data_IF_843795151668
#
_entry.id   IF_843795151668
#
_cell.length_a   1.000
_cell.length_b   1.000
_cell.length_c   1.000
_cell.angle_alpha   90.00
_cell.angle_beta   90.00
_cell.angle_gamma   90.00
#
_symmetry.space_group_name_H-M   'P 1'
#
loop_
_entity.id
_entity.type
_entity.pdbx_description
1 polymer ?
#
# COMPACT_ATOMS: atom_id res chain seq x y z
N UNK A 1 -11.64 -8.73 -14.75
CA UNK A 1 -12.57 -9.08 -13.66
C UNK A 1 -12.09 -9.08 -12.36
N UNK A 2 -11.74 -10.80 -12.26
CA UNK A 2 -11.37 -11.56 -10.72
C UNK A 2 -10.31 -10.74 -10.03
N UNK A 3 -9.62 -9.86 -10.82
CA UNK A 3 -8.24 -9.36 -10.34
C UNK A 3 -9.06 -8.52 -9.61
N UNK A 4 -9.89 -7.96 -9.51
CA UNK A 4 -10.97 -6.40 -9.74
C UNK A 4 -11.41 -6.84 -8.54
N UNK A 5 -12.11 -7.69 -8.13
CA UNK A 5 -13.04 -8.22 -7.33
C UNK A 5 -11.98 -8.52 -6.39
N UNK A 6 -10.91 -8.98 -6.55
CA UNK A 6 -10.02 -9.60 -5.00
C UNK A 6 -9.49 -8.58 -4.65
N UNK A 7 -9.33 -7.45 -5.34
CA UNK A 7 -8.46 -6.04 -5.17
C UNK A 7 -9.21 -5.50 -4.84
N UNK A 8 -10.70 -5.00 -4.87
CA UNK A 8 -11.67 -4.36 -3.79
C UNK A 8 -12.13 -5.12 -2.56
N UNK A 9 -12.08 -6.78 -2.62
CA UNK A 9 -12.05 -7.20 -1.28
C UNK A 9 -10.95 -7.14 -0.19
N UNK A 10 -10.13 -7.31 -0.77
CA UNK A 10 -8.83 -6.90 -0.31
C UNK A 10 -8.54 -5.53 0.22
N UNK A 11 -8.74 -4.45 -0.13
CA UNK A 11 -9.16 -2.85 0.70
C UNK A 11 -9.75 -2.84 1.62
N UNK A 12 -11.16 -3.37 1.31
CA UNK A 12 -12.72 -3.37 2.09
C UNK A 12 -12.01 -3.61 3.09
N UNK A 13 -11.48 -5.25 3.20
CA UNK A 13 -11.06 -5.86 4.44
C UNK A 13 -9.57 -5.25 5.13
N UNK A 14 -8.50 -5.10 4.71
CA UNK A 14 -7.57 -3.80 4.94
C UNK A 14 -8.47 -2.71 5.38
N UNK A 15 -8.90 -1.99 5.24
CA UNK A 15 -9.80 -0.91 5.61
C UNK A 15 -10.10 -0.72 6.76
N UNK A 16 -10.81 -2.27 7.07
CA UNK A 16 -11.10 -2.28 8.14
C UNK A 16 -11.10 -2.87 9.42
N UNK A 17 -9.73 -3.67 8.83
CA UNK A 17 -8.82 -3.94 10.17
C UNK A 17 -8.16 -2.37 10.68
N UNK A 18 -7.64 -1.38 9.62
CA UNK A 18 -7.36 -0.31 9.66
C UNK A 18 -8.01 0.09 11.02
N UNK A 19 -9.70 0.11 11.14
CA UNK A 19 -10.25 0.95 11.92
C UNK A 19 -10.13 0.50 13.25
N UNK A 20 -10.08 -0.49 13.75
CA UNK A 20 -9.66 -1.83 14.87
C UNK A 20 -8.48 -1.06 15.64
N UNK A 21 -8.49 -1.99 16.37
CA UNK A 21 -7.97 -1.66 17.27
C UNK A 21 -6.46 -2.81 17.32
N UNK A 22 -6.88 -4.24 16.18
CA UNK A 22 -6.49 -5.24 16.32
C UNK A 22 -4.94 -5.13 15.49
N UNK A 23 -4.75 -3.79 15.03
CA UNK A 23 -3.23 -3.84 14.35
C UNK A 23 -2.22 -2.88 15.25
N UNK A 24 -2.92 -2.42 16.58
CA UNK A 24 -1.76 -1.78 17.08
C UNK A 24 -0.55 -2.58 18.00
N UNK A 25 0.49 -1.99 17.42
CA UNK A 25 1.50 -3.28 18.06
C UNK A 25 1.80 -2.50 19.46
N UNK A 26 2.98 -3.92 20.27
CA UNK A 26 3.35 -2.92 21.39
C UNK A 26 3.97 -1.43 20.81
N UNK A 27 3.72 -1.11 22.16
CA UNK A 27 3.88 0.69 22.32
C UNK A 27 3.23 1.81 21.24
N UNK A 28 1.74 1.32 21.40
CA UNK A 28 0.85 2.31 20.17
C UNK A 28 1.16 2.54 19.11
N UNK A 29 1.98 1.82 18.47
CA UNK A 29 2.53 2.20 16.85
C UNK A 29 1.30 1.46 16.22
N UNK A 30 0.86 2.23 14.88
CA UNK A 30 0.11 1.53 14.03
C UNK A 30 0.06 1.79 12.67
N UNK A 31 0.85 0.96 12.22
CA UNK A 31 1.54 0.18 10.78
C UNK A 31 -0.28 0.96 9.71
N UNK A 32 0.62 1.70 8.70
CA UNK A 32 -0.63 1.80 7.50
C UNK A 32 -0.40 0.90 7.06
N UNK A 33 -1.25 -0.32 7.05
CA UNK A 33 -1.97 -1.14 6.21
C UNK A 33 -2.76 -0.98 4.71
N UNK A 34 -3.13 0.01 4.91
CA UNK A 34 -3.76 0.72 3.47
C UNK A 34 -2.87 1.38 2.33
N UNK A 35 -1.59 1.78 2.61
CA UNK A 35 -0.58 2.11 2.00
C UNK A 35 0.33 1.08 1.63
N UNK A 36 0.35 0.66 2.50
CA UNK A 36 1.10 -0.47 1.67
C UNK A 36 0.56 -1.32 1.11
N UNK A 37 -0.95 -1.80 1.28
CA UNK A 37 -1.64 -2.57 0.60
C UNK A 37 -1.62 -1.80 -0.80
N UNK A 38 -2.17 -0.85 -1.23
CA UNK A 38 -2.36 0.11 -2.40
C UNK A 38 -0.79 0.07 -3.27
N UNK A 39 0.07 0.32 -2.47
CA UNK A 39 0.89 -0.11 -3.41
C UNK A 39 1.38 -1.10 -4.09
N UNK A 40 0.59 -2.03 -2.95
CA UNK A 40 0.87 -3.48 -3.48
C UNK A 40 -0.01 -3.80 -4.62
N UNK A 41 -1.47 -3.57 -4.85
CA UNK A 41 -2.47 -3.24 -5.80
C UNK A 41 -1.93 -2.54 -6.87
N UNK A 42 -0.68 -1.43 -6.93
CA UNK A 42 -0.55 -0.18 -8.07
C UNK A 42 0.47 -1.14 -8.80
N UNK A 43 1.18 -2.55 -8.35
CA UNK A 43 1.98 -2.98 -9.21
C UNK A 43 1.44 -4.24 -9.49
N UNK A 44 0.30 -4.87 -9.09
CA UNK A 44 -0.55 -5.64 -9.90
C UNK A 44 -1.37 -4.93 -11.07
N UNK A 45 -2.43 -3.95 -10.76
CA UNK A 45 -3.45 -3.00 -11.14
C UNK A 45 -2.51 -1.95 -12.01
N UNK A 46 -2.76 -2.27 -13.30
CA UNK A 46 -2.12 -1.19 -14.55
C UNK A 46 -2.67 0.08 -14.68
N UNK A 47 -3.95 -0.23 -14.40
CA UNK A 47 -5.42 0.91 -14.83
C UNK A 47 -5.53 2.15 -13.60
N UNK A 48 -5.30 3.34 -14.04
CA UNK A 48 -4.84 4.44 -12.79
C UNK A 48 -6.62 4.73 -12.44
N UNK A 49 -7.92 4.27 -13.23
CA UNK A 49 -9.07 4.29 -12.97
C UNK A 49 -9.08 3.20 -12.32
N UNK A 50 -8.89 2.26 -11.88
CA UNK A 50 -9.40 1.02 -11.13
C UNK A 50 -8.27 1.78 -10.03
N UNK A 51 -7.26 1.81 -9.68
CA UNK A 51 -6.34 2.48 -8.86
C UNK A 51 -7.10 3.66 -7.84
N UNK A 52 -7.21 5.04 -8.56
CA UNK A 52 -8.01 5.67 -7.94
C UNK A 52 -9.26 5.41 -7.39
N UNK A 53 -10.00 4.63 -8.17
CA UNK A 53 -10.99 3.99 -6.83
C UNK A 53 -10.95 3.29 -5.83
N UNK A 54 -10.05 2.40 -5.76
CA UNK A 54 -9.65 1.54 -4.33
C UNK A 54 -9.15 2.99 -3.55
N UNK A 55 -7.91 4.00 -3.94
CA UNK A 55 -7.71 4.43 -3.21
C UNK A 55 -9.29 5.46 -2.35
N UNK A 56 -10.46 5.83 -3.38
CA UNK A 56 -11.06 6.23 -2.57
C UNK A 56 -12.56 5.46 -1.86
N UNK A 57 -12.16 4.50 -2.52
CA UNK A 57 -12.72 3.11 -1.45
C UNK A 57 -12.17 3.25 -0.33
N UNK A 58 -10.91 3.27 -0.05
CA UNK A 58 -10.26 2.54 1.10
C UNK A 58 -10.52 4.41 2.54
N UNK A 59 -10.84 4.97 1.80
CA UNK A 59 -10.86 6.27 1.94
C UNK A 59 -12.32 6.50 3.03
N UNK A 60 -12.90 6.07 2.00
CA UNK A 60 -14.44 6.46 1.87
C UNK A 60 -14.39 5.41 3.64
N UNK A 61 -14.15 3.96 3.21
CA UNK A 61 -14.03 2.86 4.71
C UNK A 61 -13.78 3.41 5.92
N UNK A 62 -12.59 4.33 5.35
CA UNK A 62 -11.28 4.23 6.89
C UNK A 62 -12.12 5.57 7.82
N UNK A 63 -12.81 6.60 7.55
CA UNK A 63 -13.84 7.48 8.14
C UNK A 63 -15.18 7.16 8.28
N UNK A 64 -15.89 6.61 7.19
CA UNK A 64 -17.16 6.37 7.77
C UNK A 64 -17.97 7.90 7.82
N UNK A 65 -17.32 8.87 7.72
CA UNK A 65 -18.34 10.07 7.47
C UNK A 65 -18.59 11.33 6.33
N UNK A 66 -19.63 12.15 6.25
CA UNK A 66 -20.34 12.15 4.90
C UNK A 66 -19.64 13.40 4.42
N UNK A 67 -18.26 13.90 5.65
CA UNK A 67 -17.97 14.99 5.08
C UNK A 67 -16.59 15.19 5.16
N UNK A 68 -16.02 15.67 4.17
CA UNK A 68 -14.04 15.30 3.76
C UNK A 68 -13.40 16.35 4.67
N UNK A 69 -12.56 15.68 5.40
CA UNK A 69 -11.47 16.88 5.93
C UNK A 69 -10.49 16.80 5.59
N UNK A 70 -9.39 17.65 6.07
CA UNK A 70 -8.11 18.01 5.57
C UNK A 70 -7.50 16.61 5.38
N UNK A 71 -7.59 15.62 6.47
CA UNK A 71 -6.78 14.19 7.16
C UNK A 71 -7.14 13.22 5.31
N UNK A 72 -8.17 13.65 5.17
CA UNK A 72 -8.54 12.74 3.79
C UNK A 72 -8.29 13.09 2.43
N UNK A 73 -7.79 14.36 2.23
CA UNK A 73 -7.50 14.97 1.17
C UNK A 73 -5.66 14.83 1.22
N UNK A 74 -5.51 14.63 2.35
CA UNK A 74 -3.72 14.70 2.63
C UNK A 74 -3.72 12.72 2.75
N UNK A 75 -4.29 12.30 2.84
CA UNK A 75 -4.43 10.54 2.75
C UNK A 75 -4.29 10.11 1.34
N UNK A 76 -5.82 10.57 0.53
CA UNK A 76 -6.00 10.43 -0.97
C UNK A 76 -4.66 10.59 -1.64
N UNK A 77 -4.06 12.32 -1.29
CA UNK A 77 -3.18 12.87 -2.49
C UNK A 77 -1.94 11.74 -2.09
N UNK A 78 -1.31 11.64 -0.56
CA UNK A 78 -0.57 10.82 -0.38
C UNK A 78 -0.49 9.10 -1.06
N UNK A 79 -1.40 8.79 -0.92
CA UNK A 79 -2.00 7.33 -1.66
C UNK A 79 -1.74 7.59 -3.38
N UNK A 80 -2.08 8.91 -3.84
CA UNK A 80 -1.90 9.24 -5.56
C UNK A 80 -0.38 9.20 -5.56
N UNK A 81 0.35 10.44 -5.07
CA UNK A 81 1.37 10.41 -4.72
C UNK A 81 2.59 8.95 -5.05
N UNK A 82 2.33 7.82 -3.98
CA UNK A 82 2.49 6.83 -3.74
C UNK A 82 2.42 5.47 -4.75
N UNK A 83 1.21 5.71 -5.59
CA UNK A 83 1.01 5.12 -6.42
C UNK A 83 2.02 5.23 -8.05
N UNK A 84 2.19 7.06 -7.94
CA UNK A 84 2.76 7.50 -9.04
C UNK A 84 4.01 7.03 -8.79
N UNK A 85 5.15 7.46 -7.64
CA UNK A 85 6.39 6.91 -7.57
C UNK A 85 6.24 5.08 -7.90
N UNK A 86 5.68 4.46 -7.48
CA UNK A 86 6.07 3.28 -8.56
C UNK A 86 6.10 3.24 -9.70
N UNK A 87 5.43 3.61 -11.09
CA UNK A 87 5.24 3.88 -11.90
C UNK A 87 6.40 4.79 -12.80
N UNK A 88 6.65 6.38 -12.23
CA UNK A 88 7.10 7.07 -12.21
C UNK A 88 9.19 6.89 -12.53
N UNK A 89 9.29 6.63 -11.24
CA UNK A 89 10.61 6.15 -10.62
C UNK A 89 11.41 5.46 -11.72
N UNK A 90 13.09 5.70 -12.13
CA UNK A 90 13.78 5.13 -12.79
C UNK A 90 14.04 3.54 -12.50
N UNK A 91 14.04 3.33 -11.34
CA UNK A 91 14.34 1.87 -11.10
C UNK A 91 13.46 1.04 -10.89
N UNK A 92 13.55 -0.31 -10.35
CA UNK A 92 12.75 -1.40 -10.58
C UNK A 92 11.26 -1.46 -9.67
N UNK A 93 10.57 -1.57 -10.29
CA UNK A 93 9.04 -1.76 -9.68
C UNK A 93 8.71 -1.97 -7.89
N UNK A 94 9.64 -2.95 -7.69
CA UNK A 94 9.83 -3.41 -6.29
C UNK A 94 10.69 -2.62 -5.74
N UNK A 95 12.10 -1.78 -5.79
CA UNK A 95 12.43 -0.72 -5.18
C UNK A 95 11.53 0.40 -4.99
N UNK A 96 11.01 0.76 -6.08
CA UNK A 96 10.08 2.06 -5.97
C UNK A 96 9.15 2.00 -5.06
N UNK A 97 8.62 0.65 -4.87
CA UNK A 97 7.49 0.58 -4.35
C UNK A 97 7.50 0.59 -2.38
N UNK A 98 8.93 0.26 -2.43
CA UNK A 98 9.88 0.16 -1.17
C UNK A 98 9.72 1.92 -0.62
N UNK A 99 10.36 2.66 -1.68
CA UNK A 99 10.70 4.10 -1.50
C UNK A 99 9.14 4.78 -1.42
N UNK A 100 7.94 4.31 -2.35
CA UNK A 100 6.61 4.66 -2.14
C UNK A 100 5.87 4.43 -1.15
N UNK A 101 6.04 3.88 0.02
CA UNK A 101 5.74 2.95 1.31
C UNK A 101 6.60 4.07 2.22
N UNK A 102 7.86 3.98 2.40
CA UNK A 102 8.56 4.97 3.43
C UNK A 102 8.24 5.90 3.13
N UNK A 103 8.03 6.55 1.54
CA UNK A 103 8.28 8.19 2.14
C UNK A 103 6.51 8.61 2.35
N UNK A 104 5.36 7.43 2.13
CA UNK A 104 3.82 7.64 2.11
C UNK A 104 3.72 7.54 3.65
N UNK A 105 4.25 6.51 4.10
CA UNK A 105 4.31 6.71 6.17
C UNK A 105 4.72 7.43 6.38
N UNK A 106 6.22 9.01 5.87
CA UNK A 106 6.34 9.73 6.56
C UNK A 106 5.76 10.63 6.73
N UNK A 107 4.90 10.97 5.38
CA UNK A 107 3.94 11.90 4.80
C UNK A 107 2.54 11.96 5.73
N UNK A 108 2.12 10.66 5.92
CA UNK A 108 1.23 10.18 6.70
C UNK A 108 0.91 10.48 8.47
N UNK A 109 2.66 10.67 8.90
CA UNK A 109 3.12 11.09 10.14
C UNK A 109 3.46 11.78 9.95
N UNK A 110 3.16 13.22 10.51
CA UNK A 110 3.63 14.72 10.54
C UNK A 110 3.63 14.89 12.26
N UNK A 111 3.63 14.01 12.58
CA UNK A 111 3.69 14.01 14.59
C UNK A 111 5.80 13.43 14.61
N UNK A 112 6.15 14.40 14.25
CA UNK A 112 7.99 14.50 14.30
C UNK A 112 8.07 14.44 16.17
N UNK A 113 7.24 14.75 16.88
CA UNK A 113 7.70 14.55 18.26
C UNK A 113 7.89 13.14 18.61
N UNK A 114 7.70 12.04 18.12
CA UNK A 114 8.27 10.75 18.54
C UNK A 114 9.03 10.34 16.72
N UNK A 115 10.36 10.99 16.78
CA UNK A 115 10.97 10.10 15.69
C UNK A 115 11.50 8.58 15.72
N UNK A 116 11.35 8.26 16.91
CA UNK A 116 11.78 6.37 16.57
C UNK A 116 10.66 5.27 16.20
N UNK A 117 9.42 6.82 17.12
CA UNK A 117 7.83 5.84 16.56
C UNK A 117 8.10 5.66 14.79
N UNK A 118 8.13 6.78 14.21
CA UNK A 118 7.74 7.34 12.44
C UNK A 118 8.93 5.89 11.78
N UNK A 119 10.43 5.93 12.51
CA UNK A 119 11.25 5.22 12.18
C UNK A 119 10.78 3.73 12.33
N UNK A 120 10.10 3.22 13.22
CA UNK A 120 9.79 1.67 13.99
C UNK A 120 8.63 1.61 12.44
N UNK A 121 7.38 2.62 12.37
CA UNK A 121 6.86 2.91 11.25
C UNK A 121 7.13 2.23 10.23
N UNK A 122 7.88 3.13 9.74
CA UNK A 122 8.56 2.74 8.08
C UNK A 122 9.26 1.42 7.93
N UNK A 123 9.85 0.99 9.52
CA UNK A 123 10.81 -0.98 9.10
C UNK A 123 9.83 -0.82 9.18
N UNK A 124 8.26 -1.60 9.85
CA UNK A 124 7.43 -2.31 9.24
C UNK A 124 6.88 -2.43 8.44
N UNK A 125 6.55 -0.96 7.89
CA UNK A 125 5.65 -0.58 6.41
C UNK A 125 6.83 -1.16 5.28
N UNK A 126 7.69 -1.14 5.47
CA UNK A 126 8.56 -1.52 4.43
C UNK A 126 9.06 -3.61 4.57
N UNK A 127 8.99 -3.74 5.60
CA UNK A 127 9.37 -5.06 6.12
C UNK A 127 7.98 -5.91 5.73
N UNK A 128 6.50 -5.00 5.53
CA UNK A 128 5.56 -5.87 4.76
C UNK A 128 5.34 -5.55 3.56
N UNK A 129 5.67 -4.37 2.94
CA UNK A 129 5.68 -4.35 1.39
C UNK A 129 6.65 -5.53 1.00
N UNK A 130 7.83 -5.70 1.45
CA UNK A 130 9.07 -6.95 0.46
C UNK A 130 7.98 -8.20 1.25
N UNK A 131 7.48 -8.85 2.20
CA UNK A 131 6.73 -9.70 2.22
C UNK A 131 5.86 -10.08 1.29
N UNK A 132 4.93 -9.75 0.68
CA UNK A 132 4.07 -8.99 -0.17
C UNK A 132 4.81 -8.96 -1.51
N UNK A 133 5.98 -8.57 -1.76
CA UNK A 133 6.58 -8.24 -2.76
C UNK A 133 7.04 -9.99 -3.17
N UNK A 134 7.56 -10.50 -2.12
CA UNK A 134 7.98 -11.80 -1.97
C UNK A 134 6.88 -13.20 -2.61
N UNK A 135 5.92 -13.05 -2.03
CA UNK A 135 4.60 -13.99 -2.19
C UNK A 135 4.12 -13.62 -2.92
N UNK A 136 4.13 -12.69 -4.29
CA UNK A 136 3.52 -12.22 -5.47
C UNK A 136 4.80 -12.98 -6.59
N UNK A 137 6.18 -13.17 -6.05
CA UNK A 137 7.08 -13.59 -6.85
C UNK A 137 7.32 -14.86 -6.49
N UNK A 138 5.96 -15.13 -5.60
CA UNK A 138 6.57 -17.18 -5.33
C UNK A 138 4.89 -17.01 -6.09
N UNK A 139 3.91 -16.46 -6.08
CA UNK A 139 2.98 -16.63 -6.87
C UNK A 139 3.13 -16.51 -7.98
N UNK A 140 3.73 -15.27 -8.69
CA UNK A 140 3.58 -14.95 -9.87
C UNK A 140 4.81 -15.74 -11.00
N UNK A 141 5.84 -16.22 -10.26
CA UNK A 141 6.92 -16.47 -10.75
C UNK A 141 7.17 -17.64 -11.31
N UNK A 142 6.31 -18.78 -10.68
CA UNK A 142 5.74 -20.39 -10.63
C UNK A 142 5.57 -20.14 -12.36
N UNK A 143 4.41 -19.24 -12.92
CA UNK A 143 4.41 -19.31 -14.38
C UNK A 143 5.65 -18.90 -15.26
N UNK A 144 6.26 -18.37 -14.98
CA UNK A 144 7.15 -17.99 -16.20
C UNK A 144 8.73 -18.89 -16.18
N UNK A 145 8.35 -20.21 -16.35
CA UNK A 145 9.18 -21.23 -16.83
C UNK A 145 8.69 -21.40 -18.24
N UNK A 146 9.06 -20.31 -19.28
CA UNK A 146 9.11 -21.23 -20.52
C UNK A 146 9.59 -22.57 -20.40
N UNK A 147 9.53 -24.10 -21.03
CA UNK A 147 10.11 -24.57 -21.73
C UNK A 147 10.75 -23.86 -22.90
N UNK A 148 11.94 -23.93 -22.73
CA UNK A 148 13.46 -24.25 -24.18
C UNK A 148 14.44 -24.19 -23.30
N UNK A 149 14.79 -25.79 -23.00
CA UNK A 149 15.33 -26.51 -24.02
C UNK A 149 14.87 -26.60 -25.49
N UNK A 150 15.83 -25.69 -26.40
CA UNK A 150 16.08 -26.45 -27.60
C UNK A 150 17.27 -25.66 -28.36
N UNK A 151 18.57 -26.36 -28.12
CA UNK A 151 19.67 -25.76 -29.33
C UNK A 151 19.72 -24.61 -29.62
#
# INVERSE_FOLDING_TARGET
>A
MLQFIVSVILVTVASFLQTTAAIIIKGGIKPNLIIVLLVVLACVNKGWTTRVGLILLSAFILKFSPWISWADVIFISTALLAMALVDYLPWRRGINSIIAVAAGTVILNPSFSDISSIVLEVIINTSLILIFLLVLEILYGKKKKPKENRL
#
